data_IF_698065214323
#
_entry.id   IF_698065214323
#
_cell.length_a   1.000
_cell.length_b   1.000
_cell.length_c   1.000
_cell.angle_alpha   90.00
_cell.angle_beta   90.00
_cell.angle_gamma   90.00
#
_symmetry.space_group_name_H-M   'P 1'
#
loop_
_entity.id
_entity.type
_entity.pdbx_description
1 polymer ?
#
# COMPACT_ATOMS: atom_id res chain seq x y z
N UNK A 1 -5.30 7.01 -6.73
CA UNK A 1 -5.88 8.49 -6.01
C UNK A 1 -7.15 8.46 -5.24
N UNK A 2 -8.17 8.14 -5.73
CA UNK A 2 -9.44 8.10 -5.24
C UNK A 2 -9.93 7.35 -4.00
N UNK A 3 -9.25 6.17 -4.31
CA UNK A 3 -8.81 4.99 -3.42
C UNK A 3 -8.53 5.45 -2.31
N UNK A 4 -7.11 5.38 -2.70
CA UNK A 4 -6.03 6.17 -1.29
C UNK A 4 -6.86 7.46 -0.29
N UNK A 5 -7.54 8.23 -1.21
CA UNK A 5 -8.37 9.28 -0.65
C UNK A 5 -9.41 8.58 0.44
N UNK A 6 -9.94 7.97 -0.09
CA UNK A 6 -11.02 6.52 0.85
C UNK A 6 -10.38 6.05 1.92
N UNK A 7 -9.10 5.81 1.72
CA UNK A 7 -8.27 5.00 2.48
C UNK A 7 -8.32 5.97 4.16
N UNK A 8 -7.63 6.82 3.43
CA UNK A 8 -7.53 7.94 5.00
C UNK A 8 -9.08 8.46 5.20
N UNK A 9 -10.69 8.53 4.48
CA UNK A 9 -11.13 8.61 4.90
C UNK A 9 -11.98 7.56 6.12
N UNK A 10 -11.97 6.28 5.55
CA UNK A 10 -11.51 5.57 6.48
C UNK A 10 -11.18 5.51 7.71
N UNK A 11 -9.74 5.73 8.22
CA UNK A 11 -9.03 5.85 8.74
C UNK A 11 -9.21 6.81 9.90
N UNK A 12 -10.29 8.12 9.27
CA UNK A 12 -10.72 8.75 10.00
C UNK A 12 -11.96 8.60 10.90
N UNK A 13 -12.47 7.22 10.01
CA UNK A 13 -13.95 6.82 10.84
C UNK A 13 -13.11 5.50 11.90
N UNK A 14 -12.38 5.13 11.67
CA UNK A 14 -11.11 4.11 12.33
C UNK A 14 -10.99 5.22 14.07
N UNK A 15 -10.76 5.83 13.66
CA UNK A 15 -10.47 7.22 14.86
C UNK A 15 -11.49 7.51 16.05
N UNK A 16 -12.75 7.79 14.85
CA UNK A 16 -13.88 8.08 15.69
C UNK A 16 -14.49 6.98 16.20
N UNK A 17 -14.03 5.47 15.75
CA UNK A 17 -14.77 4.28 16.00
C UNK A 17 -13.82 4.21 17.90
N UNK A 18 -12.88 4.85 18.08
CA UNK A 18 -12.23 4.32 19.37
C UNK A 18 -11.77 5.95 20.31
N UNK A 19 -12.92 6.81 19.85
CA UNK A 19 -13.12 8.42 20.49
C UNK A 19 -11.55 9.11 20.53
N UNK A 20 -10.77 8.86 19.17
CA UNK A 20 -9.58 9.45 18.98
C UNK A 20 -9.48 10.42 18.22
N UNK A 21 -8.84 11.68 18.00
CA UNK A 21 -8.68 12.06 17.43
C UNK A 21 -7.28 12.07 16.34
N UNK A 22 -7.80 11.63 14.71
CA UNK A 22 -6.63 10.97 14.07
C UNK A 22 -5.42 11.93 13.68
N UNK A 23 -4.07 11.71 14.21
CA UNK A 23 -2.96 12.49 14.14
C UNK A 23 -1.92 11.47 13.62
N UNK A 24 -1.75 12.48 12.27
CA UNK A 24 -0.28 11.86 11.98
C UNK A 24 1.08 12.04 12.70
N UNK A 25 2.25 10.91 12.33
CA UNK A 25 3.07 11.11 12.54
C UNK A 25 3.90 10.16 11.46
N UNK A 26 4.77 10.72 11.15
CA UNK A 26 5.94 10.64 9.89
C UNK A 26 6.28 9.19 10.28
N UNK A 27 6.17 7.97 9.05
CA UNK A 27 6.79 6.80 9.02
C UNK A 27 8.13 6.70 8.55
N UNK A 28 9.35 5.94 9.10
CA UNK A 28 10.50 6.67 8.08
C UNK A 28 10.32 5.03 7.29
N UNK A 29 9.69 4.21 7.52
CA UNK A 29 9.47 3.19 6.64
C UNK A 29 8.80 3.08 5.58
N UNK A 30 7.17 3.99 5.25
CA UNK A 30 7.06 4.32 4.19
C UNK A 30 7.50 5.38 3.29
N UNK A 31 8.74 6.53 4.00
CA UNK A 31 9.24 7.63 3.31
C UNK A 31 10.68 6.49 2.60
N UNK A 32 11.22 5.83 3.16
CA UNK A 32 12.35 4.76 2.84
C UNK A 32 11.75 4.28 1.76
N UNK A 33 10.52 3.57 1.38
CA UNK A 33 10.34 2.63 0.59
C UNK A 33 9.56 3.49 -0.74
N UNK A 34 9.34 4.95 -0.58
CA UNK A 34 9.28 6.05 -1.17
C UNK A 34 10.67 6.64 -2.08
N UNK A 35 11.20 6.83 -1.41
CA UNK A 35 12.26 7.38 -1.61
C UNK A 35 13.67 6.36 -2.30
N UNK A 36 12.91 4.95 -2.55
CA UNK A 36 13.76 4.06 -3.41
C UNK A 36 13.02 3.85 -4.18
N UNK A 37 11.60 3.96 -4.67
CA UNK A 37 11.08 4.49 -5.65
C UNK A 37 11.14 5.59 -6.33
N UNK A 38 11.42 6.88 -6.36
CA UNK A 38 12.30 7.68 -6.69
C UNK A 38 13.64 7.29 -7.01
N UNK A 39 14.48 7.02 -6.63
CA UNK A 39 15.75 6.55 -6.87
C UNK A 39 15.66 5.75 -8.21
N UNK A 40 14.45 4.88 -8.21
CA UNK A 40 14.39 3.94 -9.22
C UNK A 40 13.80 4.60 -9.96
N UNK A 41 13.39 5.77 -10.10
CA UNK A 41 12.29 6.70 -11.32
C UNK A 41 13.80 7.73 -11.68
N UNK A 42 14.28 7.57 -11.15
CA UNK A 42 16.04 8.49 -11.98
C UNK A 42 17.27 7.89 -12.22
N UNK A 43 17.65 6.80 -12.02
CA UNK A 43 17.98 5.23 -12.18
C UNK A 43 17.72 5.07 -13.85
N UNK A 44 16.81 4.88 -13.72
CA UNK A 44 16.03 3.75 -14.90
C UNK A 44 15.37 4.87 -15.90
N UNK A 45 15.81 5.89 -15.76
CA UNK A 45 15.15 6.80 -16.34
C UNK A 45 15.25 6.67 -18.42
N UNK A 46 14.14 6.06 -18.92
CA UNK A 46 14.43 5.96 -20.48
C UNK A 46 14.61 4.71 -20.45
N UNK A 47 14.67 3.53 -19.56
CA UNK A 47 15.51 2.22 -19.87
C UNK A 47 13.87 1.73 -19.91
N UNK A 48 13.73 0.62 -20.78
CA UNK A 48 12.86 -0.70 -20.69
C UNK A 48 12.28 -1.21 -19.32
N UNK A 49 13.32 -1.19 -18.25
CA UNK A 49 13.32 -1.52 -17.02
C UNK A 49 12.78 -0.67 -16.32
N UNK A 50 12.28 0.56 -16.17
CA UNK A 50 11.89 1.17 -15.71
C UNK A 50 10.14 1.42 -14.89
N UNK A 51 10.01 0.23 -15.97
CA UNK A 51 8.38 0.09 -15.67
C UNK A 51 8.33 -0.99 -14.49
N UNK A 52 9.20 -2.05 -14.93
CA UNK A 52 9.51 -3.53 -13.59
C UNK A 52 10.48 -2.96 -12.52
N UNK A 53 10.74 -2.05 -12.30
CA UNK A 53 11.50 -1.20 -11.12
C UNK A 53 10.25 -0.54 -10.27
N UNK A 54 9.77 0.35 -11.21
CA UNK A 54 7.90 1.00 -10.54
C UNK A 54 7.57 -0.01 -10.25
N UNK A 55 7.13 -0.74 -10.57
CA UNK A 55 5.90 -2.01 -10.24
C UNK A 55 6.44 -2.87 -9.13
N UNK A 56 7.66 -2.86 -8.92
CA UNK A 56 8.48 -3.70 -7.72
C UNK A 56 8.10 -2.59 -6.77
N UNK A 57 8.69 -1.54 -6.52
CA UNK A 57 8.44 -0.28 -5.84
C UNK A 57 6.72 -0.29 -5.08
N UNK A 58 6.17 -0.33 -6.09
CA UNK A 58 4.86 -0.23 -5.73
C UNK A 58 4.36 -1.15 -5.10
N UNK A 59 4.76 -2.88 -5.46
CA UNK A 59 4.13 -3.81 -4.18
C UNK A 59 4.84 -3.90 -3.10
N UNK A 60 6.23 -3.23 -3.01
CA UNK A 60 6.07 -2.57 -1.72
C UNK A 60 5.84 -2.33 -0.87
N UNK A 61 5.27 -0.95 -1.38
CA UNK A 61 4.50 -0.30 -0.33
C UNK A 61 3.00 -1.04 -0.47
N UNK A 62 2.21 -1.74 -1.04
CA UNK A 62 1.11 -2.85 -1.07
C UNK A 62 1.46 -3.34 0.31
N UNK A 63 2.58 -4.39 0.44
CA UNK A 63 2.68 -5.22 0.56
C UNK A 63 3.35 -4.32 2.57
N UNK A 64 3.73 -3.09 2.38
CA UNK A 64 3.98 -2.80 3.68
C UNK A 64 2.39 -2.35 4.18
N UNK A 65 1.50 -2.08 3.63
CA UNK A 65 0.46 -1.81 4.03
C UNK A 65 -0.53 -2.91 4.15
N UNK A 66 -0.40 -3.98 3.57
CA UNK A 66 -0.79 -4.80 4.01
C UNK A 66 -0.90 -5.69 5.53
N UNK A 67 0.37 -5.81 5.65
CA UNK A 67 1.51 -6.20 6.68
C UNK A 67 0.55 -5.21 8.12
N UNK A 68 0.37 -3.95 7.85
CA UNK A 68 0.19 -2.84 8.43
C UNK A 68 -1.40 -2.96 9.29
N UNK A 69 -2.33 -2.62 7.77
CA UNK A 69 -4.00 -3.13 7.90
C UNK A 69 -4.18 -4.48 8.67
N UNK A 70 -3.54 -5.48 8.40
CA UNK A 70 -3.24 -6.88 9.03
C UNK A 70 -3.34 -6.54 10.04
N UNK A 71 -2.23 -5.99 11.20
CA UNK A 71 -2.11 -6.22 12.86
C UNK A 71 -2.74 -5.41 12.80
N UNK A 72 -2.92 -4.15 12.40
CA UNK A 72 -4.30 -3.34 13.10
C UNK A 72 -5.96 -4.15 13.20
N UNK A 73 -6.17 -4.78 12.36
CA UNK A 73 -7.35 -5.58 12.15
C UNK A 73 -7.02 -6.56 13.31
N UNK A 74 -6.27 -7.08 13.53
CA UNK A 74 -6.34 -8.36 14.44
C UNK A 74 -6.31 -7.32 16.09
N UNK A 75 -5.33 -6.83 16.40
CA UNK A 75 -5.51 -5.87 17.42
C UNK A 75 -6.57 -5.18 17.81
N UNK A 76 -7.63 -5.04 17.05
CA UNK A 76 -8.92 -4.46 17.06
C UNK A 76 -10.24 -5.12 17.49
N UNK A 77 -9.15 -6.24 16.75
CA UNK A 77 -10.58 -7.65 16.96
C UNK A 77 -10.50 -8.33 18.68
N UNK A 78 -8.73 -8.22 19.03
CA UNK A 78 -8.29 -8.56 20.66
C UNK A 78 -8.99 -7.81 21.63
N UNK A 79 -8.93 -6.47 20.92
CA UNK A 79 -9.86 -5.48 21.98
C UNK A 79 -11.46 -5.25 21.95
N UNK A 80 -11.94 -6.15 21.06
CA UNK A 80 -13.71 -6.32 21.13
C UNK A 80 -13.51 -4.93 20.10
N UNK A 81 -12.79 -4.04 19.54
CA UNK A 81 -13.49 -3.24 18.50
C UNK A 81 -14.00 -3.16 17.53
N UNK A 82 -15.10 -3.93 16.93
CA UNK A 82 -15.91 -4.73 15.71
C UNK A 82 -15.96 -4.05 14.78
N UNK A 83 -16.31 -2.49 14.94
CA UNK A 83 -16.84 -1.57 13.76
C UNK A 83 -15.26 -0.73 13.27
N UNK A 84 -14.02 -0.71 14.57
CA UNK A 84 -12.77 -0.41 13.62
C UNK A 84 -12.57 -1.66 12.97
N UNK A 85 -12.26 -2.74 13.76
CA UNK A 85 -11.78 -3.79 12.65
C UNK A 85 -12.12 -4.05 11.51
N UNK A 86 -13.43 -4.08 11.35
CA UNK A 86 -14.19 -4.14 9.68
C UNK A 86 -14.03 -3.15 8.87
N UNK A 87 -13.94 -1.73 9.50
CA UNK A 87 -12.84 -0.75 8.36
C UNK A 87 -11.67 -1.03 8.07
N UNK A 88 -10.84 -1.75 9.15
CA UNK A 88 -9.57 -2.00 8.43
C UNK A 88 -9.63 -3.27 7.79
N UNK A 89 -10.24 -4.05 8.00
CA UNK A 89 -10.41 -5.29 6.67
C UNK A 89 -10.73 -4.30 5.52
N UNK A 90 -11.72 -3.52 5.09
CA UNK A 90 -12.70 -3.54 4.24
C UNK A 90 -10.83 -2.78 3.07
N UNK A 91 -10.20 -1.74 3.93
CA UNK A 91 -8.76 -1.60 3.17
C UNK A 91 -7.94 -2.38 3.10
N UNK A 92 -7.36 -3.66 4.04
CA UNK A 92 -6.77 -4.60 3.48
C UNK A 92 -7.33 -5.54 2.19
N UNK A 93 -8.40 -5.39 2.60
CA UNK A 93 -8.91 -6.30 1.06
C UNK A 93 -8.45 -5.34 0.05
N UNK A 94 -8.62 -4.25 -0.04
CA UNK A 94 -8.49 -3.09 -1.38
C UNK A 94 -6.95 -3.31 -1.57
N UNK A 95 -6.31 -3.38 -0.40
CA UNK A 95 -4.62 -3.04 -0.65
C UNK A 95 -4.34 -4.67 -1.40
N UNK A 96 -4.90 -5.69 -0.95
CA UNK A 96 -4.53 -7.52 -1.66
C UNK A 96 -4.92 -7.47 -2.75
N UNK A 97 -6.26 -6.70 -3.52
CA UNK A 97 -6.86 -6.83 -4.52
C UNK A 97 -5.67 -5.87 -5.73
N UNK A 98 -5.14 -4.75 -5.22
CA UNK A 98 -3.88 -4.02 -5.86
C UNK A 98 -2.47 -4.45 -5.78
N UNK A 99 -2.16 -5.29 -5.00
CA UNK A 99 -1.13 -6.20 -5.15
C UNK A 99 -1.13 -7.72 -5.93
N UNK A 100 -2.51 -8.03 -5.97
CA UNK A 100 -2.58 -9.01 -7.10
C UNK A 100 -2.68 -7.98 -8.56
N UNK A 101 -2.93 -7.35 -8.64
CA UNK A 101 -3.32 -7.04 -10.31
C UNK A 101 -2.10 -6.54 -10.81
N UNK A 102 -1.37 -5.80 -9.88
CA UNK A 102 0.14 -5.33 -9.92
C UNK A 102 0.94 -6.74 -10.53
N UNK A 103 0.81 -7.89 -9.59
CA UNK A 103 1.35 -9.19 -9.71
C UNK A 103 1.13 -9.67 -11.25
N UNK A 104 -0.06 -9.18 -11.66
CA UNK A 104 -0.55 -9.87 -12.99
C UNK A 104 -0.35 -8.79 -14.42
N UNK A 105 -0.39 -7.54 -13.88
CA UNK A 105 0.84 -6.80 -14.98
C UNK A 105 2.02 -7.08 -14.78
N UNK A 106 2.44 -7.30 -14.03
CA UNK A 106 4.02 -7.83 -13.86
C UNK A 106 4.56 -8.73 -14.88
N UNK A 107 4.00 -10.13 -14.76
CA UNK A 107 3.89 -11.33 -15.27
C UNK A 107 3.48 -11.21 -16.57
N UNK A 108 2.57 -10.64 -17.06
CA UNK A 108 1.64 -10.74 -18.40
C UNK A 108 2.82 -9.38 -19.27
N UNK A 109 3.06 -8.56 -18.99
CA UNK A 109 3.54 -7.43 -20.02
C UNK A 109 4.83 -6.58 -19.46
N UNK A 110 5.13 -6.39 -18.20
CA UNK A 110 5.83 -5.19 -17.47
C UNK A 110 7.39 -5.95 -17.49
N UNK A 111 7.57 -7.43 -17.07
CA UNK A 111 8.42 -8.41 -16.74
C UNK A 111 9.14 -8.54 -18.22
N UNK A 112 8.51 -9.43 -19.17
CA UNK A 112 8.60 -9.56 -20.78
C UNK A 112 9.30 -8.08 -21.60
N UNK A 113 8.59 -7.31 -21.61
CA UNK A 113 9.27 -5.84 -21.95
C UNK A 113 10.79 -5.53 -21.47
N UNK A 114 10.81 -5.47 -19.93
CA UNK A 114 12.37 -5.16 -19.37
C UNK A 114 13.57 -6.46 -19.66
N UNK A 115 12.72 -7.90 -19.97
CA UNK A 115 13.58 -8.63 -20.56
C UNK A 115 14.36 -8.34 -21.83
N UNK A 116 13.45 -7.53 -22.92
CA UNK A 116 13.94 -7.19 -24.40
C UNK A 116 14.53 -5.65 -24.46
N UNK A 117 15.38 -5.12 -23.21
CA UNK A 117 16.33 -4.26 -23.19
C UNK A 117 17.82 -4.78 -23.11
#
# INVERSE_FOLDING_TARGET
>A
KTETEGHVTRLEKVFAAIDKRPQGKTCDAIVGIADEGAEIMKEYKGSPALDAGLLAAAQAVEHYEISRYGTLKTWANELGLSDAAGLLDQTLAEEKKTDAALTEIAESVVNVEAEAA
#
